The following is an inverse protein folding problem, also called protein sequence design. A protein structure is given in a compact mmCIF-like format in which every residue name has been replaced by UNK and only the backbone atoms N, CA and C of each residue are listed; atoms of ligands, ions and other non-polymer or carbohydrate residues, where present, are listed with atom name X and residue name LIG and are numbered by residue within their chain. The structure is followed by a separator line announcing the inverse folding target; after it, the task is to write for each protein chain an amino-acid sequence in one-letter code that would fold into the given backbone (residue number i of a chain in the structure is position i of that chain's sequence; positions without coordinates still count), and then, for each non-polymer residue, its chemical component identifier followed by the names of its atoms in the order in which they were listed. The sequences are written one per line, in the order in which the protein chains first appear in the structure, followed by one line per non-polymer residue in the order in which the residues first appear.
data_IF_481271963348
#
_entry.id   IF_481271963348
#
_cell.length_a   1.000
_cell.length_b   1.000
_cell.length_c   1.000
_cell.angle_alpha   90.00
_cell.angle_beta   90.00
_cell.angle_gamma   90.00
#
_symmetry.space_group_name_H-M   'P 1'
#
loop_
_entity.id
_entity.type
_entity.pdbx_description
1 polymer ?
#
# COMPACT_ATOMS: atom_id res chain seq x y z
N UNK A 1 -17.77 -0.83 13.77
CA UNK A 1 -17.82 -0.45 15.28
C UNK A 1 -16.97 -0.82 16.43
N UNK A 2 -16.18 0.27 16.55
CA UNK A 2 -14.87 -0.92 17.85
C UNK A 2 -14.60 0.23 18.31
N UNK A 3 -14.20 -0.08 19.85
CA UNK A 3 -14.14 0.72 20.84
C UNK A 3 -12.80 0.38 21.61
N UNK A 4 -11.49 1.13 21.77
CA UNK A 4 -10.47 0.78 22.62
C UNK A 4 -9.98 2.17 23.09
N UNK A 5 -9.53 1.73 24.38
CA UNK A 5 -9.20 3.41 25.36
C UNK A 5 -10.38 4.27 25.36
N UNK A 6 -11.81 4.00 25.07
CA UNK A 6 -12.50 4.90 25.23
C UNK A 6 -12.77 5.79 23.97
N UNK A 7 -11.80 5.44 23.27
CA UNK A 7 -11.67 6.11 21.83
C UNK A 7 -13.05 4.94 20.64
N UNK A 8 -13.91 5.26 20.26
CA UNK A 8 -14.55 5.06 19.04
C UNK A 8 -14.26 4.72 17.61
N UNK A 9 -13.68 3.80 17.08
CA UNK A 9 -13.59 3.52 15.94
C UNK A 9 -14.97 2.97 14.81
N UNK A 10 -14.80 3.93 13.77
CA UNK A 10 -16.36 3.36 12.57
C UNK A 10 -15.41 3.01 11.38
N UNK A 11 -15.72 1.63 11.32
CA UNK A 11 -15.24 1.21 9.66
C UNK A 11 -15.22 2.63 8.69
N UNK A 12 -14.71 2.69 7.84
CA UNK A 12 -14.49 3.36 7.01
C UNK A 12 -14.45 2.52 6.01
N UNK A 13 -14.86 2.48 4.65
CA UNK A 13 -14.79 1.75 3.10
C UNK A 13 -14.16 2.89 1.81
N UNK A 14 -12.74 2.77 1.90
CA UNK A 14 -12.77 4.09 0.51
C UNK A 14 -13.54 3.99 -0.31
N UNK A 15 -13.80 5.32 -1.01
CA UNK A 15 -14.39 5.25 -2.11
C UNK A 15 -14.21 4.60 -3.29
N UNK A 16 -12.67 4.66 -3.49
CA UNK A 16 -12.02 4.69 -4.65
C UNK A 16 -10.28 4.16 -4.58
N UNK A 17 -9.82 3.85 -5.20
CA UNK A 17 -8.38 3.35 -5.23
C UNK A 17 -7.63 5.03 -4.62
N UNK A 18 -7.92 5.97 -5.25
CA UNK A 18 -7.32 7.09 -5.15
C UNK A 18 -7.22 7.15 -3.48
N UNK A 19 -8.18 7.83 -2.98
CA UNK A 19 -8.32 7.56 -1.39
C UNK A 19 -7.36 6.49 -0.67
N UNK A 20 -8.20 5.26 -0.69
CA UNK A 20 -7.35 4.03 -0.08
C UNK A 20 -5.28 4.34 -0.40
N UNK A 21 -5.17 4.47 -1.72
CA UNK A 21 -3.77 5.18 -2.28
C UNK A 21 -3.16 5.74 -0.97
N UNK A 22 -3.44 6.73 -0.82
CA UNK A 22 -3.14 8.22 -0.11
C UNK A 22 -3.53 7.86 2.07
N UNK A 23 -4.50 7.07 1.86
CA UNK A 23 -4.53 6.02 3.43
C UNK A 23 -3.50 5.30 3.64
N UNK A 24 -2.93 4.62 2.47
CA UNK A 24 -1.90 3.53 2.42
C UNK A 24 -0.33 4.65 2.66
N UNK A 25 -0.30 5.30 1.98
CA UNK A 25 1.02 6.69 2.52
C UNK A 25 0.78 7.12 3.80
N UNK A 26 -0.20 7.41 4.00
CA UNK A 26 0.28 7.99 5.32
C UNK A 26 -0.02 6.90 6.45
N UNK A 27 -0.42 5.81 6.52
CA UNK A 27 0.39 4.89 7.44
C UNK A 27 1.11 3.98 6.64
N UNK A 28 1.88 4.19 6.04
CA UNK A 28 2.48 3.36 5.77
C UNK A 28 3.74 2.24 6.54
N UNK A 29 3.84 3.00 7.23
CA UNK A 29 4.88 2.53 9.19
C UNK A 29 4.16 1.96 9.64
N UNK A 30 2.61 2.00 9.94
CA UNK A 30 1.60 1.21 10.80
C UNK A 30 1.80 0.22 9.91
N UNK A 31 1.55 -0.16 8.53
CA UNK A 31 1.30 -1.16 7.77
C UNK A 31 2.57 -2.08 7.53
N UNK A 32 3.73 -1.48 7.09
CA UNK A 32 5.03 -2.12 6.46
C UNK A 32 5.86 -2.18 7.91
N UNK A 33 5.32 -1.81 8.94
CA UNK A 33 6.23 -1.84 10.38
C UNK A 33 7.35 -0.39 10.02
N UNK A 34 8.01 0.10 11.48
CA UNK A 34 8.88 1.10 11.50
C UNK A 34 10.28 0.75 10.88
N UNK A 35 10.63 -0.78 10.66
CA UNK A 35 11.66 -0.72 10.56
C UNK A 35 11.48 -1.62 8.65
N UNK A 36 10.96 -0.23 7.88
CA UNK A 36 10.35 -0.20 6.62
C UNK A 36 10.66 1.14 5.93
N UNK A 37 10.72 0.90 4.75
CA UNK A 37 10.90 2.51 4.11
C UNK A 37 9.88 2.19 2.87
N UNK A 38 8.84 3.14 3.25
CA UNK A 38 8.21 2.90 1.72
C UNK A 38 8.22 4.06 0.37
N UNK A 39 8.36 4.26 -0.80
CA UNK A 39 8.56 4.75 -1.64
C UNK A 39 7.20 4.82 -2.58
N UNK A 40 6.22 5.68 -2.01
CA UNK A 40 5.10 7.09 -2.86
C UNK A 40 5.97 7.12 -4.16
N UNK A 41 6.29 6.69 -5.08
CA UNK A 41 6.65 6.79 -6.73
C UNK A 41 6.34 5.88 -7.73
N UNK A 42 5.37 6.22 -8.13
CA UNK A 42 4.58 6.19 -9.39
C UNK A 42 5.89 6.04 -10.55
N UNK A 43 6.55 4.64 -10.51
CA UNK A 43 7.67 4.40 -11.48
C UNK A 43 7.58 3.29 -12.45
N UNK A 44 7.13 3.53 -13.71
CA UNK A 44 7.29 2.43 -14.45
C UNK A 44 9.10 1.19 -14.73
N UNK A 45 8.35 0.18 -14.14
CA UNK A 45 9.05 -0.78 -14.03
C UNK A 45 8.67 -1.71 -15.61
N UNK A 46 9.95 -2.30 -16.31
CA UNK A 46 10.08 -2.90 -17.06
C UNK A 46 10.77 -4.44 -17.33
N UNK A 47 10.39 -5.23 -17.71
CA UNK A 47 11.29 -6.53 -17.64
C UNK A 47 11.84 -6.50 -18.76
N UNK A 48 12.78 -7.70 -19.15
CA UNK A 48 14.02 -7.74 -20.27
C UNK A 48 13.00 -8.14 -21.56
N UNK A 49 12.03 -8.68 -21.32
CA UNK A 49 11.13 -9.22 -22.49
C UNK A 49 9.72 -7.48 -22.56
N UNK A 50 10.07 -6.63 -22.59
CA UNK A 50 9.79 -5.24 -22.93
C UNK A 50 8.09 -5.19 -22.35
N UNK A 51 7.59 -6.30 -21.40
CA UNK A 51 6.30 -6.04 -20.66
C UNK A 51 6.80 -5.13 -19.11
N UNK A 52 5.81 -3.99 -18.95
CA UNK A 52 5.72 -3.65 -17.69
C UNK A 52 5.04 -2.89 -17.22
N UNK A 53 4.90 -2.51 -15.58
CA UNK A 53 4.10 -2.13 -15.21
C UNK A 53 3.65 -0.58 -13.90
N UNK A 54 3.36 -0.09 -13.32
CA UNK A 54 3.64 1.51 -12.95
C UNK A 54 3.11 0.77 -11.81
N UNK A 55 3.62 0.32 -10.85
CA UNK A 55 3.24 0.49 -9.46
C UNK A 55 2.65 1.35 -8.34
N UNK A 56 1.86 1.14 -7.42
CA UNK A 56 1.49 2.61 -6.48
C UNK A 56 2.64 2.71 -5.68
N UNK A 57 3.38 1.86 -5.48
CA UNK A 57 4.78 1.56 -4.59
C UNK A 57 5.74 0.97 -4.57
N UNK A 58 6.62 1.10 -3.77
CA UNK A 58 7.61 0.13 -3.48
C UNK A 58 8.17 0.03 -1.75
N UNK A 59 8.03 -0.68 -1.38
CA UNK A 59 8.34 -1.06 0.11
C UNK A 59 10.16 -1.83 0.39
N UNK A 60 11.13 -1.33 1.05
CA UNK A 60 11.83 -2.04 1.26
C UNK A 60 11.89 -2.16 2.94
N UNK A 61 12.08 -3.53 3.66
CA UNK A 61 12.12 -3.66 4.93
C UNK A 61 13.71 -4.28 5.35
N UNK A 62 13.49 -3.83 6.50
CA UNK A 62 15.00 -4.07 6.87
C UNK A 62 15.23 -4.92 8.19
N UNK A 63 14.52 -5.46 8.29
CA UNK A 63 14.23 -7.26 9.12
C UNK A 63 15.50 -7.68 9.23
N UNK A 64 15.41 -9.04 9.37
CA UNK A 64 16.40 -10.28 9.08
C UNK A 64 17.13 -10.37 7.72
N UNK A 65 16.50 -10.27 7.05
CA UNK A 65 17.06 -9.77 5.42
C UNK A 65 16.75 -8.26 4.72
N UNK A 66 17.52 -7.84 3.90
CA UNK A 66 16.55 -6.94 3.51
C UNK A 66 15.75 -7.31 2.35
N UNK A 67 14.61 -6.82 2.04
CA UNK A 67 13.73 -7.39 1.61
C UNK A 67 13.21 -6.14 0.53
N UNK A 68 12.87 -6.40 -0.93
CA UNK A 68 11.84 -5.78 -0.87
C UNK A 68 10.77 -5.76 -2.16
N UNK A 69 9.39 -5.25 -1.90
CA UNK A 69 8.15 -5.81 -2.87
C UNK A 69 7.64 -4.37 -3.67
N UNK A 70 7.02 -4.83 -4.54
CA UNK A 70 6.33 -3.82 -5.35
C UNK A 70 4.48 -4.05 -4.62
N UNK A 71 4.04 -2.78 -4.63
CA UNK A 71 2.97 -2.34 -3.98
C UNK A 71 1.88 -1.94 -4.64
N UNK A 72 0.56 -2.79 -4.97
CA UNK A 72 -0.54 -1.93 -5.30
C UNK A 72 -2.03 -2.28 -4.80
N UNK A 73 -2.57 -0.64 -4.82
CA UNK A 73 -3.34 -0.62 -3.99
C UNK A 73 -4.59 -0.53 -4.35
N UNK A 74 -5.45 -1.61 -4.76
CA UNK A 74 -6.55 -2.03 -5.44
C UNK A 74 -7.70 -2.22 -4.02
N UNK A 75 -8.98 -1.65 -4.82
CA UNK A 75 -10.05 -2.36 -3.54
C UNK A 75 -10.43 -3.62 -4.22
N UNK A 76 -10.86 -4.01 -3.02
CA UNK A 76 -11.57 -5.68 -3.01
C UNK A 76 -12.88 -6.25 -4.27
N UNK A 77 -13.54 -4.90 -4.36
CA UNK A 77 -14.86 -4.75 -4.72
C UNK A 77 -13.86 -4.27 -6.33
N UNK A 78 -13.29 -5.10 -7.59
CA UNK A 78 -13.26 -4.75 -8.48
C UNK A 78 -14.46 -5.31 -9.66
N UNK A 79 -14.85 -4.40 -10.35
CA UNK A 79 -16.22 -4.90 -11.35
C UNK A 79 -15.04 -5.79 -12.50
N UNK A 80 -15.54 -7.52 -12.12
CA UNK A 80 -14.50 -8.39 -13.26
C UNK A 80 -14.48 -7.87 -15.04
N UNK A 81 -14.94 -6.45 -14.87
CA UNK A 81 -15.33 -6.21 -16.26
C UNK A 81 -15.21 -4.39 -16.80
#
# INVERSE_FOLDING_TARGET
MLLIDGVKYEEWTPPNEDELEQIVIKHAQDIFGEDSIYFDKKQKLSSLAGVGSIPDGLVIMFGHALQWHIVEVELASHDPY
#
